data_IF_942481115952
#
_entry.id   IF_942481115952
#
_cell.length_a   1.000
_cell.length_b   1.000
_cell.length_c   1.000
_cell.angle_alpha   90.00
_cell.angle_beta   90.00
_cell.angle_gamma   90.00
#
_symmetry.space_group_name_H-M   'P 1'
#
loop_
_entity.id
_entity.type
_entity.pdbx_description
1 polymer ?
#
# COMPACT_ATOMS: atom_id res chain seq x y z
N UNK A 1 -6.66 23.23 16.56
CA UNK A 1 -5.58 22.01 16.71
C UNK A 1 -6.16 20.88 16.09
N UNK A 2 -5.13 20.60 15.12
CA UNK A 2 -5.35 19.23 14.72
C UNK A 2 -5.27 18.13 15.42
N UNK A 3 -6.39 16.97 14.97
CA UNK A 3 -6.89 15.93 15.37
C UNK A 3 -5.90 15.00 15.39
N UNK A 4 -5.92 14.38 16.85
CA UNK A 4 -4.68 13.41 16.93
C UNK A 4 -5.37 12.18 16.37
N UNK A 5 -4.19 11.22 15.52
CA UNK A 5 -4.48 10.23 15.27
C UNK A 5 -4.41 9.34 16.17
N UNK A 6 -5.51 8.35 16.44
CA UNK A 6 -5.71 7.23 17.37
C UNK A 6 -4.59 6.25 17.00
N UNK A 7 -4.39 5.48 18.27
CA UNK A 7 -3.73 4.33 18.43
C UNK A 7 -3.94 3.47 19.76
N UNK A 8 -3.82 1.98 19.24
CA UNK A 8 -4.14 1.47 20.64
C UNK A 8 -2.68 1.39 21.21
N UNK A 9 -3.20 1.06 23.00
CA UNK A 9 -1.77 0.65 23.50
C UNK A 9 -0.65 0.28 22.97
N UNK A 10 0.53 0.47 23.50
CA UNK A 10 1.48 0.00 23.11
C UNK A 10 2.57 0.34 23.17
N UNK A 11 4.01 0.06 23.61
CA UNK A 11 5.25 0.49 23.61
C UNK A 11 5.54 1.50 22.78
N UNK A 12 6.44 2.64 23.28
CA UNK A 12 6.76 3.81 22.69
C UNK A 12 8.20 4.46 22.49
N UNK A 13 8.92 5.33 21.95
CA UNK A 13 8.84 5.11 20.26
C UNK A 13 8.84 3.25 19.30
N UNK A 14 8.21 3.71 18.24
CA UNK A 14 8.46 2.62 17.54
C UNK A 14 9.42 2.83 16.13
N UNK A 15 10.14 1.83 15.78
CA UNK A 15 10.70 1.79 14.52
C UNK A 15 9.92 1.28 13.69
N UNK A 16 10.51 1.06 11.98
CA UNK A 16 9.59 0.74 11.27
C UNK A 16 9.49 -0.87 11.64
N UNK A 17 9.90 -2.04 12.28
CA UNK A 17 9.80 -3.01 12.49
C UNK A 17 8.46 -3.60 13.41
N UNK A 18 8.44 -2.94 14.54
CA UNK A 18 7.97 -3.28 15.39
C UNK A 18 6.33 -2.19 15.25
N UNK A 19 6.70 -1.26 14.25
CA UNK A 19 5.70 -0.07 13.91
C UNK A 19 4.57 -1.03 13.13
N UNK A 20 5.33 -1.80 12.32
CA UNK A 20 4.27 -2.47 11.42
C UNK A 20 3.86 -4.07 12.71
N UNK A 21 4.43 -4.72 13.28
CA UNK A 21 4.08 -5.50 14.26
C UNK A 21 2.82 -5.23 15.16
N UNK A 22 3.25 -3.91 15.44
CA UNK A 22 1.57 -3.60 16.52
C UNK A 22 1.09 -2.60 15.83
N UNK A 23 1.38 -2.75 14.42
CA UNK A 23 -0.21 -2.09 13.71
C UNK A 23 -0.29 -0.52 14.33
N UNK A 24 0.92 0.10 14.41
CA UNK A 24 1.01 1.85 14.86
C UNK A 24 0.53 2.75 13.90
N UNK A 25 -0.56 3.22 14.43
CA UNK A 25 -0.90 4.45 13.24
C UNK A 25 -0.48 5.56 13.14
N UNK A 26 0.24 5.77 14.65
CA UNK A 26 0.94 7.47 15.02
C UNK A 26 2.43 6.87 14.41
N UNK A 27 3.18 6.15 13.91
CA UNK A 27 4.43 5.42 12.89
C UNK A 27 4.25 5.50 11.75
N UNK A 28 2.99 5.27 11.26
CA UNK A 28 2.08 5.34 9.80
C UNK A 28 2.27 6.90 9.74
N UNK A 29 1.37 7.46 9.97
CA UNK A 29 1.34 9.04 10.28
C UNK A 29 2.53 10.04 10.03
N UNK A 30 3.16 9.87 10.42
CA UNK A 30 4.60 10.28 11.02
C UNK A 30 5.13 10.28 9.78
N UNK A 31 5.57 8.95 9.20
CA UNK A 31 6.14 8.53 8.11
C UNK A 31 5.75 9.00 6.60
N UNK A 32 4.21 8.85 6.68
CA UNK A 32 3.80 9.69 5.62
C UNK A 32 3.88 10.87 5.44
N UNK A 33 3.19 11.83 6.59
CA UNK A 33 3.84 13.40 7.06
C UNK A 33 5.10 13.66 6.40
N UNK A 34 5.97 12.89 6.67
CA UNK A 34 7.53 13.47 6.18
C UNK A 34 7.86 13.05 4.74
N UNK A 35 6.88 11.83 4.20
CA UNK A 35 7.08 11.73 2.70
C UNK A 35 6.52 12.83 2.07
N UNK A 36 5.57 13.23 2.35
CA UNK A 36 4.64 14.61 1.68
C UNK A 36 5.45 15.95 1.93
N UNK A 37 5.59 15.85 3.06
CA UNK A 37 6.15 16.86 3.74
C UNK A 37 8.00 17.44 2.94
N UNK A 38 8.54 16.47 2.36
CA UNK A 38 10.30 16.15 1.84
C UNK A 38 10.30 17.14 0.69
N UNK A 39 8.59 17.21 -0.06
CA UNK A 39 8.49 18.03 -1.51
C UNK A 39 8.36 19.69 -0.74
N UNK A 40 8.64 20.41 -1.72
CA UNK A 40 8.47 21.69 -1.90
C UNK A 40 7.16 22.09 -1.54
N UNK A 41 6.25 21.32 -2.44
CA UNK A 41 4.78 21.72 -2.12
C UNK A 41 3.73 20.12 -1.32
N UNK A 42 2.66 20.19 -0.90
CA UNK A 42 2.18 19.36 -0.40
C UNK A 42 1.22 18.32 -1.70
N UNK A 43 1.29 19.36 -2.88
CA UNK A 43 0.73 18.94 -4.01
C UNK A 43 2.24 17.81 -4.83
N UNK A 44 2.82 18.30 -4.65
CA UNK A 44 4.14 17.30 -5.14
C UNK A 44 4.66 15.89 -4.55
N UNK A 45 4.12 16.05 -3.12
CA UNK A 45 4.82 15.50 -2.21
C UNK A 45 3.35 14.47 -2.18
N UNK A 46 2.35 14.87 -2.38
CA UNK A 46 1.15 13.83 -3.07
C UNK A 46 1.16 12.68 -4.45
N UNK A 47 1.61 13.57 -5.04
CA UNK A 47 1.96 12.88 -6.37
C UNK A 47 2.85 12.09 -6.39
N UNK A 48 3.81 12.37 -5.59
CA UNK A 48 4.58 11.41 -5.43
C UNK A 48 5.09 10.01 -4.61
N UNK A 49 4.02 10.40 -3.80
CA UNK A 49 3.56 8.81 -3.07
C UNK A 49 2.74 8.46 -3.77
N UNK A 50 1.37 8.81 -4.55
CA UNK A 50 0.80 8.42 -5.07
C UNK A 50 1.34 7.74 -6.48
N UNK A 51 2.52 8.44 -6.99
CA UNK A 51 3.04 7.12 -7.95
C UNK A 51 4.19 6.03 -7.39
N UNK A 52 4.32 5.95 -6.13
CA UNK A 52 4.76 4.88 -5.58
C UNK A 52 4.12 3.67 -5.18
N UNK A 53 2.45 4.06 -4.73
CA UNK A 53 1.82 3.43 -4.35
C UNK A 53 1.11 2.41 -5.31
N UNK A 54 0.70 3.53 -6.58
CA UNK A 54 0.23 3.08 -7.71
C UNK A 54 1.09 2.00 -8.59
N UNK A 55 2.48 1.99 -8.30
CA UNK A 55 3.59 1.22 -9.09
C UNK A 55 3.26 -0.50 -8.37
N UNK A 56 2.50 -0.58 -6.96
CA UNK A 56 2.10 -1.66 -6.65
C UNK A 56 0.66 -2.46 -7.43
N UNK A 57 0.31 -1.77 -8.35
CA UNK A 57 -0.68 -2.52 -9.35
C UNK A 57 -1.96 -1.46 -8.49
N UNK A 58 -1.86 -0.44 -7.69
CA UNK A 58 -3.05 -0.05 -7.00
C UNK A 58 -3.81 0.95 -7.55
N UNK A 59 -4.84 1.32 -7.34
CA UNK A 59 -6.13 2.13 -7.96
C UNK A 59 -5.82 2.57 -9.53
N UNK A 60 -5.53 1.48 -10.38
CA UNK A 60 -6.12 1.07 -11.43
C UNK A 60 -6.07 -0.09 -11.94
N UNK A 61 -7.05 -0.15 -13.06
CA UNK A 61 -7.11 -1.24 -13.14
C UNK A 61 -5.92 -2.05 -13.89
N UNK A 62 -6.16 -3.54 -13.06
CA UNK A 62 -4.75 -4.31 -13.07
C UNK A 62 -4.76 -5.20 -14.64
N UNK A 63 -5.66 -4.94 -15.56
CA UNK A 63 -5.53 -5.25 -16.53
C UNK A 63 -5.82 -6.94 -16.65
N UNK A 64 -6.26 -7.46 -15.61
CA UNK A 64 -6.73 -8.83 -15.68
C UNK A 64 -7.48 -9.00 -16.44
N UNK A 65 -8.01 -10.88 -16.72
CA UNK A 65 -9.36 -11.24 -17.66
C UNK A 65 -10.24 -11.28 -16.93
N UNK A 66 -10.59 -10.73 -16.22
CA UNK A 66 -12.31 -10.21 -15.61
C UNK A 66 -12.52 -8.77 -15.99
N UNK A 67 -13.71 -8.73 -16.72
CA UNK A 67 -14.38 -7.66 -17.90
C UNK A 67 -15.18 -6.91 -16.47
N UNK A 68 -15.44 -7.36 -14.79
CA UNK A 68 -16.03 -6.59 -13.87
C UNK A 68 -14.73 -5.97 -13.24
N UNK A 69 -14.03 -6.00 -13.47
CA UNK A 69 -12.75 -5.42 -12.81
C UNK A 69 -12.98 -3.74 -12.24
N UNK A 70 -12.80 -3.84 -11.35
CA UNK A 70 -12.62 -2.30 -10.45
C UNK A 70 -11.34 -1.69 -10.53
N UNK A 71 -11.08 -0.26 -10.67
CA UNK A 71 -9.94 0.48 -10.93
C UNK A 71 -9.48 0.72 -9.03
N UNK A 72 -10.73 0.93 -8.07
CA UNK A 72 -10.35 1.26 -6.96
C UNK A 72 -9.78 3.09 -6.96
N UNK A 73 -9.07 3.50 -6.22
CA UNK A 73 -8.72 4.92 -5.80
C UNK A 73 -7.17 4.62 -5.13
N UNK A 74 -6.48 5.57 -5.71
CA UNK A 74 -5.47 6.30 -4.69
C UNK A 74 -5.24 7.67 -5.12
N UNK A 75 -5.71 8.53 -4.33
CA UNK A 75 -6.10 9.87 -4.25
C UNK A 75 -4.34 10.69 -5.47
N UNK A 76 -4.66 11.73 -5.53
CA UNK A 76 -3.75 12.64 -6.21
C UNK A 76 -3.73 13.71 -5.34
N UNK A 77 -2.70 15.08 -5.98
CA UNK A 77 -3.39 16.43 -5.90
C UNK A 77 -4.71 16.26 -6.32
N UNK A 78 -4.51 16.35 -7.76
CA UNK A 78 -5.53 17.03 -8.18
C UNK A 78 -6.90 17.01 -7.56
N UNK A 79 -7.20 15.24 -6.97
CA UNK A 79 -8.55 15.12 -6.04
C UNK A 79 -8.17 15.80 -4.72
N UNK A 80 -7.01 16.40 -4.28
CA UNK A 80 -7.39 17.54 -3.14
C UNK A 80 -7.96 18.69 -3.37
N UNK A 81 -6.71 19.02 -4.42
CA UNK A 81 -7.49 20.44 -5.22
C UNK A 81 -8.32 20.65 -5.19
N UNK A 82 -9.35 19.57 -6.11
CA UNK A 82 -10.77 19.58 -6.27
C UNK A 82 -11.67 19.90 -5.11
N UNK A 83 -11.47 18.72 -4.06
CA UNK A 83 -12.43 18.92 -2.64
C UNK A 83 -12.12 19.89 -1.78
N UNK A 84 -10.61 20.70 -1.79
CA UNK A 84 -10.83 21.87 -0.90
C UNK A 84 -10.55 23.27 -1.55
N UNK A 85 -11.17 23.05 -3.14
CA UNK A 85 -11.16 24.09 -3.66
C UNK A 85 -9.95 25.05 -3.98
N UNK A 86 -8.66 24.65 -4.48
CA UNK A 86 -7.79 24.74 -4.25
C UNK A 86 -7.14 25.66 -5.68
N UNK A 87 -7.07 26.80 -5.42
CA UNK A 87 -6.23 27.57 -4.60
C UNK A 87 -6.86 28.63 -3.24
N UNK A 88 -8.11 28.39 -3.57
CA UNK A 88 -9.11 29.53 -2.58
C UNK A 88 -8.66 28.80 -1.21
N UNK A 89 -8.74 27.65 -0.62
CA UNK A 89 -8.18 26.99 0.24
C UNK A 89 -7.14 25.77 0.09
N UNK A 90 -5.59 26.08 0.61
CA UNK A 90 -4.66 25.82 0.95
C UNK A 90 -5.06 24.47 1.55
N UNK A 91 -4.90 23.34 1.06
CA UNK A 91 -4.50 21.68 1.83
C UNK A 91 -3.16 21.49 2.32
N UNK A 92 -2.89 20.71 3.38
CA UNK A 92 -1.40 20.26 3.61
C UNK A 92 -1.53 18.51 4.08
N UNK A 93 -0.45 18.23 4.24
CA UNK A 93 -0.54 16.32 4.39
C UNK A 93 -1.22 16.11 5.95
N UNK A 94 -1.44 16.99 6.39
CA UNK A 94 -2.05 16.66 8.02
C UNK A 94 -3.61 16.60 7.54
N UNK A 95 -3.88 17.20 6.44
CA UNK A 95 -5.86 17.02 6.05
C UNK A 95 -5.77 15.66 5.02
N UNK A 96 -4.66 14.87 4.55
CA UNK A 96 -4.57 13.42 3.93
C UNK A 96 -4.21 12.59 4.85
N UNK A 97 -3.94 12.52 6.41
CA UNK A 97 -3.01 11.40 7.35
C UNK A 97 -3.99 10.17 7.12
N UNK A 98 -5.38 9.84 6.77
CA UNK A 98 -6.19 8.99 6.85
C UNK A 98 -5.02 7.31 5.53
N UNK A 99 -4.79 8.64 4.39
CA UNK A 99 -3.78 7.83 3.39
C UNK A 99 -2.81 6.60 4.02
N UNK A 100 -2.58 7.25 5.15
CA UNK A 100 -0.44 6.78 5.77
C UNK A 100 -1.22 5.64 6.32
N UNK A 101 -2.30 4.52 6.38
CA UNK A 101 -3.19 3.49 7.35
C UNK A 101 -4.38 3.01 6.04
N UNK A 102 -4.18 3.50 4.60
CA UNK A 102 -4.99 2.60 3.84
C UNK A 102 -6.45 3.24 4.51
N UNK A 103 -6.70 4.20 4.76
CA UNK A 103 -8.09 4.40 4.92
C UNK A 103 -8.54 5.81 4.25
N UNK A 104 -9.54 6.95 4.57
CA UNK A 104 -10.29 7.85 4.16
C UNK A 104 -10.54 7.59 2.62
N UNK A 105 -9.46 8.37 1.48
CA UNK A 105 -9.79 8.70 0.24
C UNK A 105 -9.36 7.08 -0.68
N UNK A 106 -8.32 6.02 0.02
CA UNK A 106 -7.93 4.96 -0.28
C UNK A 106 -8.96 3.92 -0.71
N UNK A 107 -9.36 3.38 -2.00
CA UNK A 107 -10.30 2.26 -2.34
C UNK A 107 -9.43 1.50 -2.74
N UNK A 108 -9.22 0.16 -2.70
CA UNK A 108 -8.87 -1.14 -3.21
C UNK A 108 -9.97 -2.42 -3.30
N UNK A 109 -9.52 -2.80 -4.45
CA UNK A 109 -10.58 -4.21 -4.63
C UNK A 109 -9.60 -5.33 -3.89
N UNK A 110 -9.92 -6.60 -3.38
CA UNK A 110 -9.33 -7.25 -3.22
C UNK A 110 -7.82 -8.41 -3.80
N UNK A 111 -8.66 -8.55 -5.24
CA UNK A 111 -7.46 -8.63 -5.89
C UNK A 111 -6.26 -7.60 -5.56
N UNK A 112 -6.53 -6.44 -5.55
CA UNK A 112 -5.41 -5.33 -5.81
C UNK A 112 -4.46 -5.63 -4.23
N UNK A 113 -5.04 -6.22 -3.32
CA UNK A 113 -4.64 -6.03 -1.91
C UNK A 113 -3.72 -7.71 -2.08
N UNK A 114 -4.41 -8.90 -2.68
CA UNK A 114 -4.03 -9.71 -2.66
C UNK A 114 -2.26 -9.43 -3.90
N UNK A 115 -2.38 -8.50 -4.75
CA UNK A 115 -1.47 -8.39 -5.80
C UNK A 115 -0.55 -7.28 -5.02
N UNK A 116 -0.74 -6.67 -4.16
CA UNK A 116 0.18 -6.08 -3.22
C UNK A 116 0.80 -6.69 -2.43
N UNK A 117 0.67 -7.90 -2.05
CA UNK A 117 0.82 -8.90 -1.07
C UNK A 117 2.12 -9.84 -1.48
N UNK A 118 1.72 -10.45 -3.14
CA UNK A 118 2.45 -10.68 -3.68
C UNK A 118 3.77 -9.72 -4.42
N UNK A 119 3.34 -8.66 -4.52
CA UNK A 119 4.58 -7.57 -5.05
C UNK A 119 5.72 -7.66 -3.92
N UNK A 120 5.07 -7.50 -2.57
CA UNK A 120 5.97 -7.49 -1.35
C UNK A 120 6.58 -9.00 -1.30
N UNK A 121 6.08 -9.80 -0.95
CA UNK A 121 6.18 -11.27 -1.58
C UNK A 121 7.77 -11.12 -2.23
N UNK A 122 7.43 -11.05 -3.65
CA UNK A 122 8.44 -11.33 -4.67
C UNK A 122 9.58 -10.18 -4.49
N UNK A 123 9.58 -8.80 -3.50
CA UNK A 123 10.35 -7.94 -3.64
C UNK A 123 10.44 -6.76 -4.56
N UNK A 124 8.90 -6.18 -4.73
CA UNK A 124 8.89 -5.04 -5.85
C UNK A 124 8.52 -5.61 -7.14
N UNK A 125 8.00 -6.41 -7.65
CA UNK A 125 7.52 -7.37 -8.70
C UNK A 125 6.00 -7.90 -8.71
N UNK A 126 5.74 -8.20 -9.72
CA UNK A 126 4.57 -8.55 -10.41
C UNK A 126 3.72 -8.68 -11.85
N UNK A 127 3.24 -10.18 -11.93
CA UNK A 127 2.56 -10.25 -13.09
C UNK A 127 1.00 -9.70 -13.00
N UNK A 128 0.25 -9.11 -13.68
CA UNK A 128 -0.94 -9.34 -13.72
C UNK A 128 -1.37 -10.58 -13.63
N UNK A 129 -2.40 -10.44 -12.39
CA UNK A 129 -2.96 -11.39 -11.75
C UNK A 129 -4.32 -11.60 -12.94
N UNK A 130 -4.27 -13.10 -13.02
CA UNK A 130 -5.46 -14.00 -14.20
C UNK A 130 -5.93 -15.58 -13.80
N UNK A 131 -6.82 -15.84 -14.21
CA UNK A 131 -7.57 -16.71 -13.82
C UNK A 131 -7.47 -17.59 -14.82
N UNK A 132 -7.42 -17.56 -16.74
CA UNK A 132 -7.29 -18.48 -17.55
C UNK A 132 -5.65 -18.63 -17.48
N UNK A 133 -5.47 -19.91 -17.46
CA UNK A 133 -3.92 -20.67 -17.06
C UNK A 133 -3.78 -21.14 -18.64
N UNK A 134 -4.71 -21.93 -19.40
CA UNK A 134 -4.64 -22.29 -20.97
C UNK A 134 -5.74 -22.41 -21.88
N UNK A 135 -5.87 -22.25 -23.13
CA UNK A 135 -6.66 -22.07 -24.10
C UNK A 135 -6.89 -23.24 -25.03
N UNK A 136 -7.31 -24.10 -24.91
CA UNK A 136 -7.80 -25.53 -25.86
C UNK A 136 -5.99 -26.46 -25.95
N UNK A 137 -5.83 -26.22 -24.44
CA UNK A 137 -4.41 -27.07 -23.56
C UNK A 137 -3.55 -26.32 -23.63
N UNK A 138 -3.20 -25.11 -24.85
CA UNK A 138 -2.26 -24.62 -25.12
C UNK A 138 -2.35 -23.51 -23.75
N UNK A 139 -1.13 -23.03 -23.32
CA UNK A 139 -0.80 -21.49 -22.65
C UNK A 139 -1.09 -20.18 -23.15
N UNK A 140 -1.25 -19.60 -21.96
CA UNK A 140 -1.79 -18.01 -22.64
C UNK A 140 -0.14 -17.35 -23.14
N UNK A 141 -0.35 -16.75 -24.22
CA UNK A 141 1.21 -16.00 -24.62
C UNK A 141 0.48 -14.73 -24.13
N UNK A 142 -0.52 -13.95 -23.97
CA UNK A 142 -0.90 -12.55 -23.47
C UNK A 142 0.20 -11.97 -23.23
N UNK A 143 1.20 -11.13 -23.57
CA UNK A 143 2.30 -10.22 -23.19
C UNK A 143 1.29 -9.77 -21.59
N UNK A 144 0.22 -9.36 -21.56
CA UNK A 144 -0.09 -8.77 -20.24
C UNK A 144 -0.17 -9.54 -18.81
N UNK A 145 0.00 -10.98 -19.25
CA UNK A 145 0.02 -12.03 -18.39
C UNK A 145 1.53 -12.37 -17.91
N UNK A 146 2.58 -12.18 -18.78
CA UNK A 146 3.92 -12.98 -18.66
C UNK A 146 4.79 -12.27 -18.69
N UNK A 147 4.75 -10.33 -18.70
CA UNK A 147 5.81 -9.47 -17.99
C UNK A 147 5.65 -9.21 -17.01
N UNK A 148 6.26 -8.90 -16.58
CA UNK A 148 6.66 -8.44 -15.57
C UNK A 148 6.61 -6.85 -14.72
N UNK A 149 5.87 -6.53 -13.50
CA UNK A 149 5.68 -4.97 -13.52
C UNK A 149 6.52 -5.02 -12.30
N UNK A 150 7.31 -3.81 -12.59
CA UNK A 150 7.96 -3.31 -11.66
C UNK A 150 7.69 -2.28 -10.57
N UNK A 151 7.89 -2.41 -8.93
CA UNK A 151 7.65 -1.20 -8.26
C UNK A 151 8.53 -0.21 -8.58
N UNK A 152 8.57 0.88 -7.97
CA UNK A 152 9.55 2.46 -7.73
C UNK A 152 10.05 2.28 -6.91
N UNK A 153 10.09 1.32 -6.01
CA UNK A 153 11.12 0.40 -4.52
C UNK A 153 12.17 -0.14 -4.95
N UNK A 154 13.06 -0.13 -4.36
CA UNK A 154 14.25 -0.55 -4.50
C UNK A 154 14.28 -2.22 -3.65
N UNK A 155 14.74 -3.18 -4.29
CA UNK A 155 14.06 -4.76 -3.84
C UNK A 155 14.76 -4.65 -1.96
N UNK A 156 16.25 -4.13 -1.98
CA UNK A 156 16.72 -4.16 -0.51
C UNK A 156 15.59 -3.60 0.76
N UNK A 157 14.72 -2.91 0.24
CA UNK A 157 13.84 -1.59 1.04
C UNK A 157 12.30 -2.61 1.36
N UNK A 158 12.74 -4.10 0.57
CA UNK A 158 11.47 -5.15 1.09
C UNK A 158 11.47 -5.76 2.36
N UNK A 159 12.69 -6.27 2.56
CA UNK A 159 13.41 -7.98 3.54
C UNK A 159 12.67 -6.77 4.95
N UNK A 160 12.95 -5.51 5.30
CA UNK A 160 12.80 -4.89 6.56
C UNK A 160 11.21 -5.38 7.14
N UNK A 161 10.54 -4.50 5.99
CA UNK A 161 8.63 -5.01 5.67
C UNK A 161 8.34 -6.36 5.95
N UNK A 162 9.24 -7.41 5.19
CA UNK A 162 8.22 -8.34 5.19
C UNK A 162 8.84 -9.14 6.88
N UNK A 163 10.43 -8.83 7.34
CA UNK A 163 10.33 -9.47 8.64
C UNK A 163 9.19 -8.71 9.61
N UNK A 164 9.13 -7.14 9.59
CA UNK A 164 7.82 -6.29 10.00
C UNK A 164 6.44 -7.42 9.94
N UNK A 165 6.23 -7.68 8.82
CA UNK A 165 4.80 -8.81 8.53
C UNK A 165 5.02 -9.97 9.27
N UNK A 166 5.72 -10.41 9.40
CA UNK A 166 6.65 -11.78 10.14
C UNK A 166 5.84 -11.62 11.90
N UNK A 167 6.56 -10.21 12.39
CA UNK A 167 6.46 -10.22 13.39
C UNK A 167 5.13 -10.18 13.81
N UNK A 168 3.99 -9.29 13.14
CA UNK A 168 2.38 -9.11 13.34
C UNK A 168 2.48 -10.75 13.79
N UNK A 169 2.73 -11.73 12.76
CA UNK A 169 2.21 -13.29 13.39
C UNK A 169 2.87 -13.74 14.97
N UNK A 170 4.37 -13.74 14.92
CA UNK A 170 5.09 -13.93 15.93
C UNK A 170 4.84 -13.22 17.46
N UNK A 171 4.69 -12.35 17.29
CA UNK A 171 4.47 -10.96 19.12
C UNK A 171 4.04 -9.90 18.75
N UNK A 172 2.94 -9.52 17.18
CA UNK A 172 2.33 -8.78 17.05
C UNK A 172 0.65 -8.55 17.31
N UNK A 173 -0.14 -7.98 16.48
CA UNK A 173 -1.03 -8.03 16.74
C UNK A 173 -2.12 -9.27 15.84
N UNK A 174 -1.48 -9.95 15.25
CA UNK A 174 -2.14 -11.33 15.17
C UNK A 174 -1.30 -12.67 15.82
N UNK A 175 -0.80 -12.33 16.79
CA UNK A 175 0.36 -13.67 17.39
C UNK A 175 -1.07 -15.04 18.08
N UNK A 176 -2.16 -14.33 17.82
CA UNK A 176 -3.45 -15.75 18.26
C UNK A 176 -3.99 -16.42 17.16
N UNK A 177 -3.10 -15.98 15.93
CA UNK A 177 -3.21 -16.76 14.59
C UNK A 177 -1.75 -17.65 13.82
N UNK A 178 -1.15 -17.62 14.92
CA UNK A 178 -0.30 -18.63 14.83
C UNK A 178 -0.97 -20.30 14.12
N UNK A 179 -0.16 -20.62 13.40
CA UNK A 179 -0.62 -22.13 13.04
C UNK A 179 0.73 -22.91 13.13
N UNK A 180 0.99 -24.44 14.24
CA UNK A 180 1.96 -24.59 14.16
C UNK A 180 2.87 -25.34 12.72
N UNK A 181 3.87 -25.07 12.76
CA UNK A 181 4.44 -26.11 11.79
C UNK A 181 4.46 -25.20 10.44
N UNK A 182 4.18 -23.79 10.37
CA UNK A 182 3.43 -23.04 9.20
C UNK A 182 4.04 -21.39 9.45
N UNK A 183 5.27 -21.16 9.15
CA UNK A 183 5.39 -19.37 9.03
C UNK A 183 4.99 -18.04 8.26
N UNK A 184 4.03 -17.55 8.80
CA UNK A 184 2.89 -16.48 8.37
C UNK A 184 3.81 -15.33 8.26
N UNK A 185 3.39 -14.42 7.66
CA UNK A 185 3.53 -13.07 7.64
C UNK A 185 2.69 -12.14 6.73
N UNK A 186 1.94 -11.24 7.58
CA UNK A 186 0.76 -10.45 6.99
C UNK A 186 0.63 -9.18 7.48
N UNK A 187 -0.65 -8.58 7.11
CA UNK A 187 -0.93 -7.09 8.00
C UNK A 187 -2.08 -7.22 7.88
#
# INVERSE_FOLDING_TARGET
RGRKMGCHSHSSPLSMIPGIAQSCNSYFAQVYRKIIEKYPTPQEGMDAWSKHVRSFGLGDYLGNDLSTGRPGKIPTSEYYNKIYDYPTYKWYATATLSNAIGQGEVLLTPIQLANMTATIANRGWYYTPHMIKKIDGKPIKDERFTIKHHTTIDAKNFDPVIKGMHQVYKNGTASALQIDGIEIAGK
#
